data_IF_950835629049
#
_entry.id   IF_950835629049
#
_cell.length_a   1.000
_cell.length_b   1.000
_cell.length_c   1.000
_cell.angle_alpha   90.00
_cell.angle_beta   90.00
_cell.angle_gamma   90.00
#
_symmetry.space_group_name_H-M   'P 1'
#
loop_
_entity.id
_entity.type
_entity.pdbx_description
1 polymer ?
#
# COMPACT_ATOMS: atom_id res chain seq x y z
N UNK A 1 10.33 9.88 17.82
CA UNK A 1 9.49 9.67 16.77
C UNK A 1 8.40 9.33 17.32
N UNK A 2 7.24 9.00 16.69
CA UNK A 2 5.91 8.50 17.00
C UNK A 2 6.34 6.58 17.22
N UNK A 3 6.00 5.39 17.98
CA UNK A 3 6.47 4.48 17.55
C UNK A 3 5.64 3.87 16.15
N UNK A 4 6.44 2.84 15.70
CA UNK A 4 6.41 2.19 14.41
C UNK A 4 4.56 1.45 14.41
N UNK A 5 4.21 0.89 15.79
CA UNK A 5 2.85 0.27 15.22
C UNK A 5 2.00 1.60 14.92
N UNK A 6 1.95 2.46 15.73
CA UNK A 6 1.07 3.47 16.06
C UNK A 6 1.01 4.21 14.06
N UNK A 7 2.17 4.59 13.76
CA UNK A 7 2.53 5.04 12.26
C UNK A 7 1.94 4.16 11.39
N UNK A 8 2.28 2.85 11.93
CA UNK A 8 1.79 1.91 10.68
C UNK A 8 0.48 1.67 10.45
N UNK A 9 -0.47 1.89 11.20
CA UNK A 9 -1.92 1.57 11.76
C UNK A 9 -2.04 3.02 10.89
N UNK A 10 -1.93 4.08 11.13
CA UNK A 10 -2.36 5.43 11.13
C UNK A 10 -2.07 4.98 8.99
N UNK A 11 -1.22 4.97 8.42
CA UNK A 11 -0.57 4.39 7.61
C UNK A 11 -1.83 3.46 6.99
N UNK A 12 -2.06 2.69 7.10
CA UNK A 12 -3.04 1.38 7.16
C UNK A 12 -4.86 2.14 7.12
N UNK A 13 -4.62 2.93 7.99
CA UNK A 13 -5.84 3.39 8.28
C UNK A 13 -6.65 4.42 6.51
N UNK A 14 -5.47 5.23 6.42
CA UNK A 14 -5.42 6.35 5.52
C UNK A 14 -5.68 5.36 4.19
N UNK A 15 -4.68 4.29 3.74
CA UNK A 15 -4.61 3.63 3.14
C UNK A 15 -6.39 3.04 2.63
N UNK A 16 -6.66 2.37 4.09
CA UNK A 16 -8.48 1.64 3.66
C UNK A 16 -9.13 2.84 3.47
N UNK A 17 -9.17 3.90 3.76
CA UNK A 17 -9.99 4.95 3.85
C UNK A 17 -9.80 5.80 2.76
N UNK A 18 -8.89 5.77 1.60
CA UNK A 18 -8.88 5.74 0.56
C UNK A 18 -9.01 5.31 -0.04
N UNK A 19 -8.78 3.78 -0.26
CA UNK A 19 -9.30 2.78 -0.87
C UNK A 19 -10.93 2.72 -0.92
N UNK A 20 -11.69 2.81 0.05
CA UNK A 20 -13.08 2.89 0.96
C UNK A 20 -13.28 4.28 -0.60
N UNK A 21 -13.26 5.63 -0.39
CA UNK A 21 -13.65 6.60 -1.27
C UNK A 21 -13.63 6.16 -2.45
N UNK A 22 -12.06 5.76 -3.13
CA UNK A 22 -12.16 5.09 -4.71
C UNK A 22 -13.48 3.95 -5.06
N UNK A 23 -13.29 2.76 -4.42
CA UNK A 23 -13.98 1.97 -4.73
C UNK A 23 -15.68 2.65 -4.82
N UNK A 24 -15.93 3.75 -3.70
CA UNK A 24 -17.40 4.20 -3.55
C UNK A 24 -17.54 5.02 -5.19
N UNK A 25 -16.13 5.87 -5.36
CA UNK A 25 -16.38 6.69 -6.24
C UNK A 25 -17.21 5.90 -8.11
N UNK A 26 -18.19 7.05 -8.67
CA UNK A 26 -18.85 6.52 -9.11
C UNK A 26 -18.33 5.97 -10.81
N UNK A 27 -17.13 7.05 -11.24
CA UNK A 27 -16.23 7.20 -12.26
C UNK A 27 -15.21 5.82 -12.06
N UNK A 28 -14.78 5.77 -11.11
CA UNK A 28 -14.09 4.82 -10.50
C UNK A 28 -15.26 3.15 -11.16
N UNK A 29 -15.80 2.92 -10.21
CA UNK A 29 -17.10 1.62 -10.60
C UNK A 29 -17.37 1.70 -11.82
N UNK A 30 -17.94 2.63 -12.69
CA UNK A 30 -17.92 2.77 -14.02
C UNK A 30 -16.44 2.13 -15.06
N UNK A 31 -15.63 2.60 -14.30
CA UNK A 31 -14.45 2.26 -15.71
C UNK A 31 -14.18 0.64 -15.44
N UNK A 32 -14.51 0.16 -13.84
CA UNK A 32 -14.08 -1.44 -13.98
C UNK A 32 -15.37 -2.07 -13.87
N UNK A 33 -16.13 -1.44 -14.68
CA UNK A 33 -17.65 -2.19 -14.95
C UNK A 33 -18.23 -3.10 -13.76
N UNK A 34 -17.78 -2.11 -12.40
CA UNK A 34 -17.89 -3.29 -11.13
C UNK A 34 -19.26 -3.76 -10.64
N UNK A 35 -20.66 -3.76 -11.45
CA UNK A 35 -21.92 -3.58 -11.11
C UNK A 35 -22.02 -4.92 -12.12
N UNK A 36 -20.86 -5.76 -13.07
CA UNK A 36 -21.24 -6.73 -13.79
C UNK A 36 -20.54 -7.87 -12.54
N UNK A 37 -19.88 -7.43 -11.53
CA UNK A 37 -19.37 -8.72 -10.86
C UNK A 37 -20.19 -9.03 -9.33
N UNK A 38 -20.18 -10.17 -8.73
CA UNK A 38 -20.53 -10.63 -7.88
C UNK A 38 -20.39 -9.86 -6.40
N UNK A 39 -21.06 -10.27 -5.12
CA UNK A 39 -20.42 -9.52 -4.08
C UNK A 39 -19.06 -9.91 -3.38
N UNK A 40 -18.80 -10.86 -4.38
CA UNK A 40 -17.62 -11.82 -3.36
C UNK A 40 -16.23 -11.11 -4.12
N UNK A 41 -16.66 -11.04 -5.66
CA UNK A 41 -15.58 -10.67 -6.39
C UNK A 41 -15.24 -9.32 -6.07
N UNK A 42 -16.43 -7.94 -5.69
CA UNK A 42 -16.39 -6.98 -5.67
C UNK A 42 -15.59 -6.61 -4.14
N UNK A 43 -15.84 -7.56 -3.31
CA UNK A 43 -14.78 -7.65 -2.01
C UNK A 43 -13.46 -8.16 -1.96
N UNK A 44 -13.26 -9.00 -3.18
CA UNK A 44 -12.01 -9.09 -3.34
C UNK A 44 -11.26 -8.03 -4.12
N UNK A 45 -11.49 -7.33 -4.92
CA UNK A 45 -11.27 -5.85 -5.29
C UNK A 45 -11.05 -5.13 -4.11
N UNK A 46 -11.97 -4.91 -3.75
CA UNK A 46 -11.75 -3.61 -2.48
C UNK A 46 -10.73 -4.29 -1.38
N UNK A 47 -10.23 -5.15 -1.18
CA UNK A 47 -9.19 -5.83 -0.59
C UNK A 47 -7.77 -5.96 -1.60
N UNK A 48 -7.53 -5.89 -2.62
CA UNK A 48 -6.77 -5.92 -3.48
C UNK A 48 -6.11 -4.58 -3.62
N UNK A 49 -7.13 -3.54 -3.65
CA UNK A 49 -6.83 -2.38 -3.71
C UNK A 49 -6.17 -2.02 -2.65
N UNK A 50 -6.40 -2.16 -1.20
CA UNK A 50 -6.27 -1.75 0.10
C UNK A 50 -4.72 -2.83 0.56
N UNK A 51 -4.70 -3.96 -0.18
CA UNK A 51 -3.39 -4.68 -0.25
C UNK A 51 -2.17 -4.12 -0.64
N UNK A 52 -2.53 -3.28 -1.97
CA UNK A 52 -1.79 -3.01 -2.93
C UNK A 52 -1.33 -1.58 -2.38
N UNK A 53 -1.88 -0.74 -1.95
CA UNK A 53 -1.78 0.26 -1.31
C UNK A 53 -0.39 0.01 0.03
N UNK A 54 -0.62 -0.63 0.90
CA UNK A 54 0.14 -1.39 1.74
C UNK A 54 1.11 -1.21 1.36
N UNK A 55 1.62 -2.41 0.00
CA UNK A 55 2.48 -2.88 -0.38
C UNK A 55 3.70 -1.42 -0.86
N UNK A 56 2.66 -0.52 -1.40
CA UNK A 56 3.41 0.59 -2.44
C UNK A 56 4.14 1.12 -1.18
N UNK A 57 3.13 1.17 0.71
CA UNK A 57 3.88 1.66 1.63
C UNK A 57 5.44 0.85 2.26
N UNK A 58 5.52 -0.01 1.77
CA UNK A 58 6.01 -1.21 2.45
C UNK A 58 7.38 -0.55 1.59
N UNK A 59 6.84 -0.86 0.29
CA UNK A 59 8.18 -0.31 -0.67
C UNK A 59 8.71 1.30 -0.68
N UNK A 60 8.03 1.94 -0.45
CA UNK A 60 8.44 3.42 0.13
C UNK A 60 9.09 3.55 1.27
N UNK A 61 9.41 2.52 2.72
CA UNK A 61 10.26 2.53 3.13
C UNK A 61 11.30 1.65 2.77
N UNK A 62 11.07 0.94 2.46
CA UNK A 62 12.33 -0.18 1.93
C UNK A 62 13.80 1.15 1.36
N UNK A 63 13.10 2.02 0.23
CA UNK A 63 13.79 3.13 -0.46
C UNK A 63 14.49 3.66 0.67
N UNK A 64 13.64 4.27 1.30
CA UNK A 64 14.43 5.00 2.49
C UNK A 64 15.32 4.58 3.21
N UNK A 65 14.57 3.27 3.66
CA UNK A 65 16.13 2.41 4.48
C UNK A 65 17.45 2.21 3.41
N UNK A 66 17.21 2.23 2.06
CA UNK A 66 18.43 2.65 1.36
C UNK A 66 19.08 3.59 1.26
N UNK A 67 18.80 4.48 2.36
CA UNK A 67 19.82 5.61 1.81
C UNK A 67 20.87 5.45 2.98
N UNK A 68 22.38 6.30 2.59
CA UNK A 68 22.94 6.34 4.01
C UNK A 68 22.96 7.16 5.02
N UNK A 69 21.86 8.23 5.02
CA UNK A 69 21.60 8.57 6.08
C UNK A 69 20.67 8.11 7.25
N UNK A 70 20.08 6.68 7.06
CA UNK A 70 19.05 6.03 7.92
C UNK A 70 19.90 4.60 7.73
N UNK A 71 21.03 4.75 7.42
CA UNK A 71 21.94 2.86 6.96
C UNK A 71 21.44 2.39 8.35
N UNK A 72 22.09 2.72 9.57
CA UNK A 72 21.48 2.26 11.03
C UNK A 72 20.83 2.42 11.71
N UNK A 73 19.26 3.05 11.00
CA UNK A 73 18.07 3.43 11.49
C UNK A 73 17.40 2.34 11.51
N UNK A 74 16.51 1.81 12.76
CA UNK A 74 16.07 0.10 13.06
C UNK A 74 14.54 0.48 12.88
N UNK A 75 14.05 2.11 12.41
CA UNK A 75 12.84 2.86 13.26
C UNK A 75 12.02 2.11 11.77
N UNK A 76 12.77 2.63 10.47
CA UNK A 76 11.60 2.12 9.56
C UNK A 76 11.75 0.40 8.94
N UNK A 77 12.56 -0.30 9.55
CA UNK A 77 12.40 -1.77 9.44
C UNK A 77 11.14 -2.18 9.86
N UNK A 78 11.04 -1.47 11.42
CA UNK A 78 10.32 -1.60 12.32
C UNK A 78 8.93 -1.42 11.99
N UNK A 79 9.07 -0.38 11.21
CA UNK A 79 7.41 0.03 10.75
C UNK A 79 7.01 -0.86 9.50
N UNK A 80 7.85 -1.67 8.91
CA UNK A 80 7.68 -2.29 7.54
C UNK A 80 7.36 -3.46 8.33
N UNK A 81 7.94 -4.11 8.82
CA UNK A 81 6.80 -5.46 9.77
C UNK A 81 5.54 -4.83 10.72
N UNK A 82 5.46 -3.64 11.16
CA UNK A 82 4.19 -3.83 11.49
C UNK A 82 3.41 -3.16 10.87
N UNK A 83 3.29 -2.68 9.31
CA UNK A 83 2.66 -2.78 8.08
C UNK A 83 1.97 -4.00 7.83
N UNK A 84 2.64 -5.40 8.45
CA UNK A 84 2.56 -6.85 7.29
C UNK A 84 1.50 -7.03 8.44
N UNK A 85 1.03 -6.77 9.93
CA UNK A 85 0.08 -7.43 10.60
C UNK A 85 -0.71 -5.94 10.63
N UNK A 86 -0.82 -5.10 10.36
CA UNK A 86 -1.96 -3.78 10.84
C UNK A 86 -2.98 -3.85 10.26
N UNK A 87 -3.16 -4.37 8.61
CA UNK A 87 -4.80 -4.22 8.40
C UNK A 87 -5.28 -5.20 8.58
N UNK A 88 -4.78 -6.63 9.02
CA UNK A 88 -5.28 -7.66 9.78
C UNK A 88 -5.68 -7.66 11.01
N UNK A 89 -4.93 -6.38 11.92
CA UNK A 89 -5.21 -6.15 13.56
C UNK A 89 -6.65 -5.31 13.15
N UNK A 90 -6.57 -4.12 11.67
CA UNK A 90 -7.40 -3.22 11.76
C UNK A 90 -9.28 -4.39 12.07
N UNK A 91 -9.11 -5.38 10.84
CA UNK A 91 -10.08 -5.99 10.57
C UNK A 91 -10.59 -6.92 11.97
N UNK A 92 -9.75 -7.15 12.76
CA UNK A 92 -10.02 -7.74 13.92
C UNK A 92 -10.84 -6.92 15.03
N UNK A 93 -10.28 -5.34 14.97
CA UNK A 93 -10.88 -4.82 15.85
C UNK A 93 -12.68 -4.28 15.47
N UNK A 94 -12.80 -4.25 14.46
CA UNK A 94 -13.97 -4.11 13.88
C UNK A 94 -14.59 -5.57 13.46
N UNK A 95 -14.13 -6.26 14.43
CA UNK A 95 -15.13 -7.43 14.33
C UNK A 95 -14.93 -8.81 13.14
N UNK A 96 -13.91 -8.82 12.61
CA UNK A 96 -13.99 -10.23 11.85
C UNK A 96 -12.65 -11.31 12.46
N UNK A 97 -13.27 -12.32 11.88
CA UNK A 97 -12.53 -13.58 13.01
C UNK A 97 -11.11 -13.75 12.39
N UNK A 98 -10.68 -14.03 13.49
CA UNK A 98 -9.31 -14.02 14.09
C UNK A 98 -8.71 -14.54 13.04
N UNK A 99 -9.07 -16.11 12.39
CA UNK A 99 -8.61 -16.72 11.12
C UNK A 99 -8.71 -16.22 10.10
N UNK A 100 -9.43 -15.28 9.69
CA UNK A 100 -9.89 -14.34 8.28
C UNK A 100 -8.73 -13.29 8.22
N UNK A 101 -8.60 -12.66 9.27
CA UNK A 101 -7.84 -11.20 9.94
C UNK A 101 -6.02 -11.90 9.78
N UNK A 102 -5.60 -13.50 10.21
CA UNK A 102 -4.18 -13.35 10.57
C UNK A 102 -3.84 -14.22 9.19
N UNK A 103 -4.91 -13.83 8.00
CA UNK A 103 -4.72 -14.29 6.45
C UNK A 103 -4.05 -13.20 5.74
N UNK A 104 -4.51 -11.57 6.53
CA UNK A 104 -4.14 -10.70 5.43
C UNK A 104 -2.67 -10.72 5.68
N UNK A 105 -1.63 -11.03 6.73
CA UNK A 105 -0.78 -10.54 7.19
C UNK A 105 -0.05 -11.69 5.70
N UNK A 106 -0.33 -12.88 5.44
CA UNK A 106 0.23 -13.62 4.18
C UNK A 106 0.09 -13.06 3.05
N UNK A 107 -1.20 -12.75 2.57
CA UNK A 107 -1.69 -12.32 1.71
C UNK A 107 -0.94 -10.73 1.51
N UNK A 108 -0.77 -9.86 2.19
CA UNK A 108 0.32 -8.59 1.99
C UNK A 108 1.64 -8.96 1.44
N UNK A 109 2.12 -9.81 2.44
CA UNK A 109 3.26 -10.29 2.50
C UNK A 109 3.46 -10.87 0.80
N UNK A 110 2.77 -12.03 0.48
CA UNK A 110 2.57 -12.31 -1.02
C UNK A 110 2.82 -11.09 -1.93
N UNK A 111 1.86 -9.60 -1.58
CA UNK A 111 1.77 -8.76 -2.86
C UNK A 111 2.81 -7.98 -2.26
N UNK A 112 3.36 -7.80 -1.51
CA UNK A 112 5.01 -7.24 -1.37
C UNK A 112 6.02 -7.76 -2.34
N UNK A 113 5.95 -9.18 -2.02
CA UNK A 113 7.27 -10.03 -2.67
C UNK A 113 6.88 -9.89 -4.33
N UNK A 114 6.07 -10.21 -4.39
CA UNK A 114 5.78 -9.51 -5.92
C UNK A 114 6.33 -8.50 -6.38
N UNK A 115 5.68 -7.38 -5.82
CA UNK A 115 5.88 -6.08 -6.00
C UNK A 115 7.35 -5.54 -6.04
N UNK A 116 8.24 -6.25 -4.67
CA UNK A 116 9.40 -5.81 -4.70
C UNK A 116 10.29 -6.53 -6.09
N UNK A 117 9.92 -7.89 -6.54
CA UNK A 117 10.39 -8.84 -7.23
C UNK A 117 10.19 -8.08 -8.97
N UNK A 118 9.16 -7.02 -9.30
CA UNK A 118 9.13 -6.07 -10.26
C UNK A 118 9.88 -4.86 -10.06
N UNK A 119 9.73 -4.57 -9.31
CA UNK A 119 10.09 -3.54 -9.18
C UNK A 119 12.20 -3.58 -9.13
N UNK A 120 12.62 -4.46 -8.67
CA UNK A 120 13.60 -5.05 -9.13
C UNK A 120 13.82 -5.38 -10.27
N UNK A 121 13.14 -6.20 -11.08
CA UNK A 121 13.18 -6.47 -12.45
C UNK A 121 13.81 -5.39 -13.19
N UNK A 122 12.51 -4.43 -12.63
CA UNK A 122 12.49 -2.69 -13.38
C UNK A 122 13.81 -2.22 -12.93
N UNK A 123 14.31 -2.29 -11.77
CA UNK A 123 15.70 -1.33 -11.74
C UNK A 123 16.95 -1.81 -12.50
N UNK A 124 17.01 -2.97 -12.87
CA UNK A 124 17.47 -3.20 -13.85
C UNK A 124 17.84 -2.70 -14.97
N UNK A 125 16.21 -2.92 -15.40
CA UNK A 125 15.54 -2.62 -16.96
C UNK A 125 16.23 -1.17 -17.34
N UNK A 126 16.08 -0.28 -16.09
CA UNK A 126 15.87 1.11 -16.03
C UNK A 126 17.31 1.81 -15.71
N UNK A 127 18.09 1.11 -15.50
CA UNK A 127 19.64 1.55 -15.44
C UNK A 127 20.10 2.04 -16.72
N UNK A 128 19.53 1.25 -17.60
CA UNK A 128 19.85 1.18 -19.22
C UNK A 128 19.24 2.12 -19.95
N UNK A 129 18.22 3.17 -18.96
CA UNK A 129 17.53 4.14 -19.61
C UNK A 129 17.11 5.22 -18.72
N UNK A 130 17.88 6.28 -18.59
CA UNK A 130 18.25 7.48 -18.23
C UNK A 130 17.60 8.38 -19.10
N UNK A 131 16.61 8.72 -18.82
CA UNK A 131 15.73 9.81 -19.25
C UNK A 131 14.63 9.52 -20.31
N UNK A 132 13.41 9.56 -19.55
CA UNK A 132 11.69 9.55 -20.28
C UNK A 132 11.10 9.12 -18.97
N UNK A 133 10.75 10.08 -17.72
CA UNK A 133 9.45 9.98 -16.98
C UNK A 133 8.49 9.35 -17.93
N UNK A 134 8.03 8.53 -17.63
CA UNK A 134 6.93 8.24 -18.97
C UNK A 134 6.53 6.20 -18.86
N UNK A 135 5.36 5.79 -18.12
CA UNK A 135 4.40 4.73 -18.17
C UNK A 135 4.89 3.48 -18.12
N UNK A 136 4.38 3.06 -16.92
CA UNK A 136 4.49 1.38 -16.94
C UNK A 136 3.77 1.18 -15.82
N UNK A 137 2.36 0.66 -16.73
CA UNK A 137 0.99 -0.40 -15.46
C UNK A 137 0.95 -0.54 -13.72
N UNK A 138 2.02 0.39 -13.38
CA UNK A 138 1.90 0.74 -12.00
C UNK A 138 0.43 1.64 -11.55
N UNK A 139 0.53 2.74 -12.27
CA UNK A 139 -0.36 4.02 -12.64
C UNK A 139 -1.49 3.75 -12.21
N UNK A 140 -2.63 2.77 -12.14
CA UNK A 140 -3.82 2.04 -11.82
C UNK A 140 -4.57 2.08 -10.53
N UNK A 141 -3.26 1.32 -9.99
CA UNK A 141 -3.89 1.27 -8.38
C UNK A 141 -2.97 3.05 -7.68
N UNK A 142 -1.50 2.69 -8.07
CA UNK A 142 -1.11 4.21 -7.26
C UNK A 142 -1.51 5.25 -7.46
N UNK A 143 -2.11 5.41 -9.03
CA UNK A 143 -2.48 6.85 -9.42
C UNK A 143 -3.70 7.24 -8.81
N UNK A 144 -4.83 5.86 -8.82
CA UNK A 144 -5.77 6.35 -8.66
C UNK A 144 -5.53 6.45 -6.64
N UNK A 145 -5.02 6.07 -5.57
CA UNK A 145 -4.94 6.05 -4.54
C UNK A 145 -4.00 7.34 -3.92
N UNK A 146 -3.28 7.46 -5.60
CA UNK A 146 -2.30 8.66 -4.63
C UNK A 146 -3.07 10.07 -5.11
N UNK A 147 -4.05 10.25 -6.71
CA UNK A 147 -4.91 11.38 -7.24
C UNK A 147 -6.25 11.83 -5.66
N UNK A 148 -6.84 10.59 -5.52
CA UNK A 148 -7.83 10.66 -4.49
C UNK A 148 -7.68 11.96 -3.80
N UNK A 149 -6.40 11.96 -3.19
CA UNK A 149 -6.15 12.90 -1.91
C UNK A 149 -4.94 14.12 -1.53
N UNK A 150 -4.52 14.02 -3.07
CA UNK A 150 -3.04 14.83 -3.37
C UNK A 150 -2.64 14.91 -2.24
N UNK A 151 -2.00 13.48 -1.81
CA UNK A 151 -0.67 13.18 -0.49
C UNK A 151 0.18 13.39 -1.08
N UNK A 152 0.69 14.60 -1.08
CA UNK A 152 2.65 14.79 -1.59
C UNK A 152 3.34 14.22 -0.58
N UNK A 153 4.32 14.06 -0.82
CA UNK A 153 5.70 13.28 0.29
C UNK A 153 5.66 14.01 1.34
N UNK A 154 4.90 15.70 1.24
CA UNK A 154 5.13 16.07 2.48
C UNK A 154 4.42 16.33 3.63
N UNK A 155 2.82 15.33 3.47
CA UNK A 155 1.99 14.98 3.97
C UNK A 155 2.44 13.33 4.33
N UNK A 156 2.83 12.36 3.98
CA UNK A 156 3.51 11.46 4.45
C UNK A 156 4.60 12.07 5.75
N UNK A 157 5.62 12.60 5.59
CA UNK A 157 6.36 13.75 6.57
C UNK A 157 5.70 13.96 7.56
N UNK A 158 4.78 15.00 7.57
CA UNK A 158 3.99 15.73 8.58
C UNK A 158 3.57 14.59 9.59
N UNK A 159 3.24 13.02 9.37
CA UNK A 159 2.63 12.14 9.66
C UNK A 159 3.80 11.66 11.30
N UNK A 160 4.80 12.00 10.34
CA UNK A 160 6.28 11.39 10.96
C UNK A 160 7.04 12.21 11.73
N UNK A 161 6.61 13.64 11.48
CA UNK A 161 7.10 14.60 12.79
C UNK A 161 5.97 15.07 13.53
#
# INVERSE_FOLDING_TARGET
>A
MKAPDIVARKITEKIASSAFKLFRDKKFRRLVELEKFDQTEQDRIFNEIVISGIALGYLFFDTLSERPEYENDVYFPEIKIELLSSYGNLLKEIGSKDEDASLFKTVIKMRIDECQKEYRKNKKTYHYRKRSFGRLWWLSSATIILNAEKVSPKTLCSICF
#
